data_IF_683786844457
#
_entry.id   IF_683786844457
#
_cell.length_a   1.000
_cell.length_b   1.000
_cell.length_c   1.000
_cell.angle_alpha   90.00
_cell.angle_beta   90.00
_cell.angle_gamma   90.00
#
_symmetry.space_group_name_H-M   'P 1'
#
loop_
_entity.id
_entity.type
_entity.pdbx_description
1 polymer ?
#
# COMPACT_ATOMS: atom_id res chain seq x y z
N UNK A 1 51.09 49.53 -6.00
CA UNK A 1 50.61 49.15 -5.10
C UNK A 1 49.06 48.85 -5.37
N UNK A 2 48.67 47.77 -5.49
CA UNK A 2 47.66 46.98 -5.50
C UNK A 2 47.20 46.32 -4.24
N UNK A 3 45.69 46.54 -3.70
CA UNK A 3 45.04 46.76 -2.69
C UNK A 3 44.28 45.33 -3.37
N UNK A 4 43.92 44.19 -3.02
CA UNK A 4 43.11 43.26 -3.31
C UNK A 4 42.18 43.40 -2.28
N UNK A 5 41.05 43.44 -2.81
CA UNK A 5 39.89 43.24 -1.86
C UNK A 5 39.40 41.88 -1.92
N UNK A 6 39.47 41.04 -1.27
CA UNK A 6 38.57 39.35 -0.93
C UNK A 6 37.35 39.36 -0.71
N UNK A 7 36.29 39.20 -1.04
CA UNK A 7 34.80 39.92 -1.09
C UNK A 7 34.30 38.60 -0.50
N UNK A 8 34.30 38.31 0.95
CA UNK A 8 33.26 37.42 1.96
C UNK A 8 32.11 36.75 1.18
N UNK A 9 31.81 36.11 0.93
CA UNK A 9 30.55 35.29 0.53
C UNK A 9 29.73 35.05 1.82
N UNK A 10 28.97 35.80 2.21
CA UNK A 10 27.99 35.12 3.55
C UNK A 10 27.11 34.27 2.95
N UNK A 11 27.20 32.76 3.46
CA UNK A 11 25.71 32.27 3.27
C UNK A 11 24.79 32.41 4.41
N UNK A 12 24.08 33.03 4.13
CA UNK A 12 22.47 33.41 5.10
C UNK A 12 21.96 32.09 5.14
N UNK A 13 22.36 31.36 6.27
CA UNK A 13 21.21 29.85 6.37
C UNK A 13 19.90 31.03 6.85
N UNK A 14 18.83 30.94 5.92
CA UNK A 14 17.00 31.03 6.63
C UNK A 14 16.77 29.70 7.31
N UNK A 15 16.64 30.07 8.50
CA UNK A 15 16.35 29.39 9.43
C UNK A 15 14.62 29.63 9.81
N UNK A 16 13.86 28.85 9.19
CA UNK A 16 12.38 28.51 9.50
C UNK A 16 11.65 28.25 10.58
N UNK A 17 11.77 29.35 11.35
CA UNK A 17 10.94 28.75 12.84
C UNK A 17 9.80 27.47 13.06
N UNK A 18 9.20 27.14 12.22
CA UNK A 18 8.72 26.27 12.09
C UNK A 18 8.87 24.78 11.89
N UNK A 19 9.03 24.15 13.25
CA UNK A 19 9.84 22.71 13.23
C UNK A 19 8.20 21.42 12.53
N UNK A 20 8.26 22.07 11.23
CA UNK A 20 7.23 21.50 10.17
C UNK A 20 8.70 20.88 9.16
N UNK A 21 8.52 18.87 9.11
CA UNK A 21 8.78 18.10 8.23
C UNK A 21 8.50 19.04 7.06
N UNK A 22 9.37 19.67 6.23
CA UNK A 22 8.47 19.53 4.39
C UNK A 22 7.77 18.76 4.09
N UNK A 23 6.59 17.98 3.85
CA UNK A 23 5.86 17.28 3.51
C UNK A 23 6.05 17.12 1.94
N UNK A 24 6.55 17.36 0.89
CA UNK A 24 6.49 18.15 -0.20
C UNK A 24 7.66 17.28 -1.04
N UNK A 25 8.59 17.24 -0.23
CA UNK A 25 9.97 17.09 -1.09
C UNK A 25 10.38 15.83 -1.37
N UNK A 26 9.50 14.48 -1.16
CA UNK A 26 9.77 13.66 -1.60
C UNK A 26 8.76 12.23 -2.17
N UNK A 27 7.47 13.21 -2.29
CA UNK A 27 6.69 12.89 -3.11
C UNK A 27 6.67 13.44 -4.89
N UNK A 28 7.04 12.12 -5.77
CA UNK A 28 7.43 12.24 -7.40
C UNK A 28 6.03 11.31 -7.59
N UNK A 29 5.44 11.86 -9.13
CA UNK A 29 4.12 12.45 -9.97
C UNK A 29 4.74 11.41 -11.07
N UNK A 30 4.26 10.29 -11.22
CA UNK A 30 4.44 9.44 -12.53
C UNK A 30 3.55 9.00 -13.16
N UNK A 31 3.67 8.64 -14.01
CA UNK A 31 2.97 7.94 -15.56
C UNK A 31 2.93 6.43 -15.73
N UNK A 32 2.24 5.25 -15.36
CA UNK A 32 2.47 4.52 -15.46
C UNK A 32 1.67 4.03 -16.68
N UNK A 33 2.36 3.07 -18.00
CA UNK A 33 2.07 2.66 -18.83
C UNK A 33 1.51 1.25 -19.09
N UNK A 34 -0.11 1.00 -18.76
CA UNK A 34 -0.30 -0.05 -18.68
C UNK A 34 -0.28 -0.94 -20.10
N UNK A 35 -0.84 -0.85 -21.27
CA UNK A 35 -0.72 -1.20 -22.61
C UNK A 35 -0.69 0.04 -23.74
N UNK A 36 -0.90 -0.40 -24.85
CA UNK A 36 -1.01 1.01 -26.02
C UNK A 36 -2.06 1.88 -25.58
N UNK A 37 -3.15 1.51 -25.21
CA UNK A 37 -4.36 2.42 -24.73
C UNK A 37 -4.61 2.99 -24.02
N UNK A 38 -4.16 2.17 -22.40
CA UNK A 38 -4.15 3.01 -20.86
C UNK A 38 -2.96 3.09 -20.19
N UNK A 39 -2.94 4.34 -19.89
CA UNK A 39 -2.04 5.46 -19.04
C UNK A 39 -2.76 5.51 -17.48
N UNK A 40 -1.77 5.18 -16.32
CA UNK A 40 -2.48 5.75 -15.10
C UNK A 40 -1.72 6.81 -14.54
N UNK A 41 -2.37 7.47 -13.80
CA UNK A 41 -1.52 8.39 -12.60
C UNK A 41 -0.74 7.59 -11.68
N UNK A 42 0.63 7.50 -10.90
CA UNK A 42 0.68 7.08 -9.72
C UNK A 42 1.80 8.23 -8.85
N UNK A 43 1.53 8.02 -7.46
CA UNK A 43 2.30 8.81 -6.45
C UNK A 43 3.40 7.87 -5.93
N UNK A 44 4.80 8.45 -5.91
CA UNK A 44 5.72 7.58 -5.42
C UNK A 44 6.47 8.88 -4.35
N UNK A 45 6.49 7.90 -3.15
CA UNK A 45 6.80 8.70 -1.63
C UNK A 45 8.03 7.55 -1.79
N UNK A 46 9.17 8.66 -1.80
CA UNK A 46 10.49 7.81 -1.66
C UNK A 46 11.41 8.32 -0.59
N UNK A 47 11.49 8.06 0.94
CA UNK A 47 12.08 8.74 1.74
C UNK A 47 13.84 8.67 1.51
N UNK A 48 14.26 9.22 2.16
CA UNK A 48 15.45 8.90 1.59
C UNK A 48 16.52 7.31 2.78
N UNK A 49 15.97 7.33 3.61
CA UNK A 49 16.17 6.19 4.68
C UNK A 49 14.81 5.31 4.03
N UNK A 50 14.71 4.79 3.06
CA UNK A 50 13.62 3.78 2.64
C UNK A 50 14.27 2.57 2.58
N UNK A 51 13.58 1.55 3.41
CA UNK A 51 14.32 0.37 3.40
C UNK A 51 13.82 -0.77 2.71
N UNK A 52 12.64 -0.37 2.30
CA UNK A 52 11.40 -1.17 1.05
C UNK A 52 10.66 -0.45 0.88
N UNK A 53 10.09 -1.15 -0.30
CA UNK A 53 8.86 -0.22 -0.95
C UNK A 53 7.57 -1.29 -1.09
N UNK A 54 6.40 -0.72 -0.61
CA UNK A 54 5.01 -0.90 -0.72
C UNK A 54 4.50 -0.37 -1.91
N UNK A 55 4.18 -1.30 -3.32
CA UNK A 55 3.00 -0.98 -4.10
C UNK A 55 1.71 -1.34 -3.54
N UNK A 56 0.98 -0.30 -3.46
CA UNK A 56 -0.18 0.27 -2.78
C UNK A 56 -1.44 0.41 -3.68
N UNK A 57 -2.18 -0.67 -3.73
CA UNK A 57 -3.34 -0.36 -5.01
C UNK A 57 -4.74 0.15 -3.89
N UNK A 58 -5.41 1.10 -4.15
CA UNK A 58 -6.29 1.19 -3.83
C UNK A 58 -8.13 0.74 -4.00
N UNK A 59 -8.84 0.72 -2.88
CA UNK A 59 -10.42 0.42 -2.92
C UNK A 59 -10.95 0.76 -3.99
N UNK A 60 -12.10 -0.09 -4.09
CA UNK A 60 -12.76 0.14 -5.58
C UNK A 60 -13.55 1.94 -5.03
N UNK A 61 -13.63 2.61 -6.46
CA UNK A 61 -13.97 3.86 -6.21
C UNK A 61 -13.42 5.00 -5.64
N UNK A 62 -12.52 4.45 -4.67
CA UNK A 62 -11.39 5.74 -4.26
C UNK A 62 -10.49 6.08 -4.29
N UNK A 63 -9.70 5.79 -5.36
CA UNK A 63 -8.57 6.53 -6.09
C UNK A 63 -7.35 6.30 -4.70
N UNK A 64 -6.26 6.50 -5.97
CA UNK A 64 -4.85 6.82 -4.94
C UNK A 64 -4.41 8.17 -3.89
N UNK A 65 -5.88 9.39 -4.46
CA UNK A 65 -5.67 10.17 -3.69
C UNK A 65 -6.57 10.00 -2.25
N UNK A 66 -7.55 9.09 -2.13
CA UNK A 66 -7.90 8.65 -1.16
C UNK A 66 -7.43 8.94 0.34
N UNK A 67 -8.28 10.12 1.21
CA UNK A 67 -7.44 10.40 2.42
C UNK A 67 -7.25 8.98 3.55
N UNK A 68 -7.12 7.62 2.94
CA UNK A 68 -6.69 6.63 3.78
C UNK A 68 -5.51 6.20 3.30
N UNK A 69 -5.40 6.27 1.85
CA UNK A 69 -4.73 5.86 0.77
C UNK A 69 -3.10 7.20 1.33
N UNK A 70 -3.31 8.20 1.42
CA UNK A 70 -2.58 9.47 1.67
C UNK A 70 -2.09 8.89 3.32
N UNK A 71 -3.15 8.85 4.10
CA UNK A 71 -2.71 8.61 5.36
C UNK A 71 -1.51 7.42 6.10
N UNK A 72 -1.83 6.10 4.89
CA UNK A 72 -1.29 4.89 4.97
C UNK A 72 0.24 5.38 3.99
N UNK A 73 0.21 5.79 2.97
CA UNK A 73 1.57 6.16 2.65
C UNK A 73 2.25 7.23 3.30
N UNK A 74 2.23 8.35 3.84
CA UNK A 74 2.42 9.34 4.88
C UNK A 74 3.35 8.23 6.33
N UNK A 75 2.07 7.99 6.74
CA UNK A 75 2.72 7.03 7.68
C UNK A 75 3.96 5.74 7.36
N UNK A 76 3.54 5.26 6.49
CA UNK A 76 5.15 4.46 5.63
C UNK A 76 6.69 5.04 5.69
N UNK A 77 6.07 6.59 5.26
CA UNK A 77 7.24 7.61 4.65
C UNK A 77 7.92 8.27 6.41
N UNK A 78 7.32 8.28 7.40
CA UNK A 78 7.70 8.25 8.42
C UNK A 78 8.48 6.96 9.07
N UNK A 79 8.15 6.51 8.70
CA UNK A 79 8.92 4.63 9.47
C UNK A 79 9.63 4.29 8.05
N UNK A 80 10.15 4.86 6.98
CA UNK A 80 11.46 4.73 6.41
C UNK A 80 10.52 3.54 5.39
N UNK A 81 9.91 3.33 5.04
CA UNK A 81 9.40 2.74 4.11
C UNK A 81 8.45 3.43 2.52
N UNK A 82 9.25 3.17 2.09
CA UNK A 82 8.58 3.76 0.43
C UNK A 82 7.45 3.19 0.26
N UNK A 83 6.67 4.38 -0.79
CA UNK A 83 4.94 3.97 -1.24
C UNK A 83 5.08 4.19 -2.69
N UNK A 84 4.26 3.15 -3.55
CA UNK A 84 4.09 3.37 -4.58
C UNK A 84 2.48 3.18 -4.92
N UNK A 85 1.54 4.66 -4.62
CA UNK A 85 0.04 4.23 -4.90
C UNK A 85 -0.01 4.69 -6.82
N UNK A 86 -0.99 4.00 -7.48
CA UNK A 86 -1.08 4.37 -8.69
C UNK A 86 -3.13 4.17 -8.83
N UNK A 87 -3.87 5.03 -9.89
CA UNK A 87 -4.65 4.72 -10.05
C UNK A 87 -4.49 3.20 -11.17
N UNK A 88 -5.93 2.68 -10.75
CA UNK A 88 -6.62 1.83 -11.99
C UNK A 88 -7.13 2.46 -13.04
N UNK A 89 -7.30 1.72 -14.42
CA UNK A 89 -7.86 3.03 -15.22
C UNK A 89 -9.35 3.57 -15.36
N UNK A 90 -10.15 2.69 -14.71
CA UNK A 90 -11.49 3.12 -14.21
C UNK A 90 -11.50 4.43 -13.59
N UNK A 91 -10.42 4.83 -12.67
CA UNK A 91 -11.02 6.20 -12.15
C UNK A 91 -9.69 7.31 -12.91
N UNK A 92 -9.16 6.69 -13.78
CA UNK A 92 -8.82 7.65 -14.90
C UNK A 92 -9.84 8.62 -15.68
N UNK A 93 -10.83 7.98 -15.70
CA UNK A 93 -11.92 7.61 -16.66
C UNK A 93 -12.83 8.51 -15.65
N UNK A 94 -12.58 8.75 -14.21
CA UNK A 94 -13.98 9.31 -13.28
C UNK A 94 -14.88 7.72 -13.30
N UNK A 95 -14.87 6.98 -13.71
CA UNK A 95 -15.97 5.84 -13.20
C UNK A 95 -16.15 4.95 -11.99
N UNK A 96 -16.82 4.50 -11.55
CA UNK A 96 -17.09 4.16 -10.49
C UNK A 96 -17.19 2.81 -10.71
N UNK A 97 -17.55 1.69 -11.90
CA UNK A 97 -17.09 0.74 -11.84
C UNK A 97 -16.19 0.32 -12.42
N UNK A 98 -15.61 -0.76 -11.69
CA UNK A 98 -13.97 -1.15 -11.85
C UNK A 98 -13.88 -2.08 -13.47
N UNK A 99 -12.87 -1.95 -13.64
CA UNK A 99 -12.67 -2.69 -14.99
C UNK A 99 -12.35 -3.76 -14.85
N UNK A 100 -12.56 -4.56 -16.19
CA UNK A 100 -12.71 -6.27 -16.13
C UNK A 100 -11.20 -6.32 -15.59
N UNK A 101 -11.07 -7.77 -15.01
CA UNK A 101 -9.80 -7.88 -14.39
C UNK A 101 -8.81 -8.37 -14.83
N UNK A 102 -8.93 -8.69 -16.44
CA UNK A 102 -7.72 -8.88 -17.12
C UNK A 102 -6.74 -7.18 -17.49
N UNK A 103 -7.55 -6.30 -17.19
CA UNK A 103 -6.95 -4.64 -17.30
C UNK A 103 -6.63 -4.28 -16.15
N UNK A 104 -6.99 -5.08 -14.93
CA UNK A 104 -6.55 -4.69 -13.60
C UNK A 104 -5.19 -5.35 -13.20
N UNK A 105 -5.10 -6.48 -13.60
CA UNK A 105 -4.01 -7.18 -13.71
C UNK A 105 -3.17 -6.92 -14.19
N UNK A 106 -3.14 -6.45 -15.35
CA UNK A 106 -2.23 -5.74 -16.45
C UNK A 106 -1.07 -4.27 -15.45
N UNK A 107 -2.76 -3.41 -15.17
CA UNK A 107 -2.27 -2.29 -13.77
C UNK A 107 -1.36 -2.74 -13.11
N UNK A 108 -1.68 -3.77 -12.48
CA UNK A 108 -0.98 -4.40 -10.68
C UNK A 108 0.64 -4.87 -12.01
N UNK A 109 1.10 -5.48 -13.01
CA UNK A 109 1.87 -5.46 -13.61
C UNK A 109 2.62 -4.61 -13.37
N UNK A 110 2.54 -3.32 -14.43
CA UNK A 110 2.88 -2.38 -14.61
C UNK A 110 3.14 -0.97 -13.58
N UNK A 111 2.54 -1.05 -12.18
CA UNK A 111 2.64 -0.53 -11.22
C UNK A 111 4.02 -1.42 -10.76
N UNK A 112 4.48 -2.68 -10.20
CA UNK A 112 5.04 -3.34 -9.71
C UNK A 112 6.31 -3.02 -10.57
N UNK A 113 6.27 -3.03 -11.65
CA UNK A 113 7.69 -3.02 -13.12
C UNK A 113 8.01 -1.27 -13.03
N UNK A 114 7.27 -0.49 -12.72
CA UNK A 114 7.49 1.16 -12.38
C UNK A 114 8.04 0.99 -11.41
N UNK A 115 7.65 0.54 -9.85
CA UNK A 115 8.51 0.77 -8.60
C UNK A 115 9.81 -0.28 -8.49
N UNK A 116 10.06 -0.95 -9.45
CA UNK A 116 11.19 -1.87 -9.60
C UNK A 116 12.10 -1.13 -10.07
N UNK A 117 12.12 0.30 -11.18
CA UNK A 117 12.57 0.69 -12.25
C UNK A 117 12.79 1.94 -11.71
N UNK A 118 11.85 2.46 -10.52
CA UNK A 118 12.16 3.65 -9.65
C UNK A 118 12.91 3.53 -8.30
N UNK A 119 13.07 1.83 -7.83
CA UNK A 119 13.61 2.10 -6.66
C UNK A 119 14.28 0.39 -7.02
N UNK A 120 15.11 0.38 -7.61
CA UNK A 120 16.13 -1.13 -8.01
C UNK A 120 16.85 -1.63 -6.83
N UNK A 121 16.83 -0.98 -6.11
CA UNK A 121 18.08 -1.24 -4.89
C UNK A 121 16.99 -1.71 -3.57
N UNK A 122 15.43 -1.39 -3.78
CA UNK A 122 14.40 -1.92 -2.80
C UNK A 122 14.16 -3.10 -2.94
N UNK A 123 13.79 -3.87 -1.61
CA UNK A 123 12.98 -5.23 -1.71
C UNK A 123 11.45 -4.78 -1.51
N UNK A 124 10.42 -5.13 -2.80
CA UNK A 124 9.35 -4.87 -2.80
C UNK A 124 8.13 -5.94 -2.16
N UNK A 125 7.10 -4.90 -1.92
CA UNK A 125 6.25 -5.73 -1.26
C UNK A 125 5.06 -5.09 -2.09
N UNK A 126 3.84 -6.04 -2.02
CA UNK A 126 2.77 -5.61 -2.99
C UNK A 126 1.14 -5.85 -2.26
N UNK A 127 0.67 -5.27 -2.81
CA UNK A 127 -0.61 -5.60 -2.02
C UNK A 127 -1.58 -4.18 -2.12
N UNK A 128 -3.07 -3.92 -1.65
CA UNK A 128 -3.47 -2.84 -1.24
C UNK A 128 -4.79 -3.05 -0.48
N UNK A 129 -5.51 -2.07 -0.53
CA UNK A 129 -7.01 -1.92 0.19
C UNK A 129 -8.25 -2.56 -0.46
N UNK A 130 -9.21 -3.31 0.17
CA UNK A 130 -9.79 -4.11 -0.29
C UNK A 130 -9.75 -4.53 -1.78
N UNK A 131 -10.77 -3.93 -2.62
CA UNK A 131 -10.18 -4.29 -4.55
C UNK A 131 -8.94 -4.55 -4.85
N UNK A 132 -8.50 -3.35 -4.28
CA UNK A 132 -6.59 -3.55 -4.32
C UNK A 132 -5.90 -4.66 -4.24
N UNK A 133 -6.33 -5.44 -2.80
CA UNK A 133 -5.61 -6.09 -2.14
C UNK A 133 -6.19 -7.30 -3.08
N UNK A 134 -7.29 -7.57 -3.68
CA UNK A 134 -7.74 -8.72 -4.62
C UNK A 134 -7.43 -8.61 -5.52
N UNK A 135 -6.93 -7.59 -6.29
CA UNK A 135 -6.42 -7.59 -7.50
C UNK A 135 -5.34 -8.16 -7.64
N UNK A 136 -4.35 -7.66 -6.92
CA UNK A 136 -3.00 -7.77 -6.55
C UNK A 136 -2.52 -9.06 -6.30
N UNK A 137 -3.59 -9.65 -5.37
CA UNK A 137 -3.34 -11.42 -4.99
C UNK A 137 -3.61 -12.16 -6.08
N UNK A 138 -4.59 -11.49 -6.92
CA UNK A 138 -5.28 -12.51 -8.05
C UNK A 138 -4.50 -12.75 -9.52
N UNK A 139 -2.96 -11.21 -9.26
CA UNK A 139 -2.46 -11.01 -10.11
C UNK A 139 -1.37 -11.87 -10.24
N UNK A 140 -0.77 -12.22 -8.84
CA UNK A 140 0.45 -12.55 -8.30
C UNK A 140 0.21 -13.86 -8.25
N UNK A 141 -1.22 -14.72 -7.94
CA UNK A 141 -1.71 -16.23 -8.05
C UNK A 141 -1.65 -16.54 -9.61
N UNK A 142 -2.17 -16.13 -10.66
CA UNK A 142 -1.89 -16.11 -11.75
C UNK A 142 -0.60 -16.07 -12.48
N UNK A 143 -0.11 -15.40 -12.20
CA UNK A 143 2.06 -15.38 -12.39
C UNK A 143 2.50 -14.34 -11.48
N UNK A 144 3.16 -15.22 -10.98
CA UNK A 144 4.41 -14.23 -10.41
C UNK A 144 4.84 -12.98 -10.46
N UNK A 145 4.70 -12.30 -9.30
CA UNK A 145 5.22 -10.45 -9.84
C UNK A 145 6.47 -10.44 -9.36
N UNK A 146 7.15 -10.12 -10.15
CA UNK A 146 9.09 -9.95 -10.16
C UNK A 146 9.42 -9.02 -9.35
N UNK A 147 10.63 -9.53 -8.22
CA UNK A 147 10.51 -8.81 -7.15
C UNK A 147 10.34 -8.90 -5.81
N UNK A 148 9.06 -9.12 -5.83
CA UNK A 148 8.00 -9.35 -4.93
C UNK A 148 8.08 -10.34 -3.97
N UNK A 149 8.10 -9.75 -2.98
CA UNK A 149 8.64 -10.99 -1.43
C UNK A 149 7.53 -10.84 -0.98
N UNK A 150 6.63 -10.21 -1.14
CA UNK A 150 5.93 -10.69 -0.20
C UNK A 150 3.81 -9.73 -0.68
N UNK A 151 3.25 -10.40 -0.04
CA UNK A 151 1.92 -9.49 0.18
C UNK A 151 1.16 -8.85 1.07
N UNK A 152 0.89 -7.67 0.97
CA UNK A 152 0.06 -7.24 2.70
C UNK A 152 -1.83 -6.62 2.32
N UNK A 153 -2.57 -7.25 2.86
CA UNK A 153 -3.71 -6.86 2.57
C UNK A 153 -4.43 -5.96 3.85
N UNK A 154 -5.11 -4.44 3.62
CA UNK A 154 -5.72 -3.89 4.26
C UNK A 154 -7.40 -3.67 4.00
N UNK A 155 -7.88 -5.17 4.98
CA UNK A 155 -9.11 -5.02 4.77
C UNK A 155 -9.69 -6.22 3.67
N UNK A 156 -9.08 -7.09 3.70
CA UNK A 156 -9.26 -8.55 1.99
C UNK A 156 -11.12 -8.81 2.37
N UNK A 157 -11.12 -8.27 1.24
CA UNK A 157 -13.21 -9.11 1.37
C UNK A 157 -12.72 -10.31 0.50
N UNK A 158 -13.34 -11.31 1.55
CA UNK A 158 -13.62 -12.06 1.26
C UNK A 158 -15.27 -12.69 0.40
N UNK A 159 -16.05 -11.74 0.32
CA UNK A 159 -17.02 -11.80 -0.41
C UNK A 159 -17.74 -9.95 -0.73
N UNK A 160 -18.99 -10.34 -1.57
CA UNK A 160 -19.20 -9.31 -2.18
C UNK A 160 -20.26 -9.03 -0.26
N UNK A 161 -20.45 -7.88 -0.68
CA UNK A 161 -21.81 -6.97 0.08
C UNK A 161 -22.98 -7.72 0.53
N UNK A 162 -23.50 -8.12 1.43
CA UNK A 162 -24.57 -8.93 1.60
C UNK A 162 -24.93 -10.17 1.19
N UNK A 163 -23.53 -11.05 0.37
CA UNK A 163 -23.42 -12.15 -0.36
C UNK A 163 -22.38 -12.79 0.92
N UNK A 164 -22.53 -13.37 1.98
CA UNK A 164 -21.49 -14.17 2.79
C UNK A 164 -20.88 -15.24 1.86
N UNK A 165 -19.24 -15.75 1.70
CA UNK A 165 -18.36 -16.44 1.23
C UNK A 165 -17.39 -16.26 1.41
N UNK A 166 -16.21 -17.31 0.68
CA UNK A 166 -14.71 -16.86 0.76
C UNK A 166 -14.31 -17.36 -1.12
N UNK A 167 -15.27 -17.07 -1.88
CA UNK A 167 -15.29 -17.31 -3.35
C UNK A 167 -13.94 -15.99 -4.05
N UNK A 168 -13.49 -15.25 -3.24
CA UNK A 168 -12.97 -13.93 -3.68
C UNK A 168 -11.51 -14.94 -3.08
N UNK A 169 -11.54 -15.36 -1.94
CA UNK A 169 -10.02 -16.04 -1.20
C UNK A 169 -9.43 -17.48 -1.96
N UNK A 170 -10.45 -17.66 -2.88
CA UNK A 170 -9.40 -18.94 -3.77
C UNK A 170 -8.29 -19.15 -3.92
N UNK A 171 -8.46 -18.19 -4.55
CA UNK A 171 -6.68 -17.92 -5.69
C UNK A 171 -5.17 -18.29 -4.33
N UNK A 172 -5.80 -17.54 -3.32
CA UNK A 172 -4.53 -17.48 -2.06
C UNK A 172 -3.65 -18.83 -1.87
N UNK A 173 -4.52 -19.98 -2.57
CA UNK A 173 -3.83 -21.11 -2.25
C UNK A 173 -2.94 -21.31 -3.07
N UNK A 174 -3.14 -20.34 -4.31
CA UNK A 174 -1.86 -20.19 -5.28
C UNK A 174 -0.89 -19.39 -5.40
N UNK A 175 -0.67 -18.56 -4.42
CA UNK A 175 0.13 -17.58 -4.09
C UNK A 175 1.55 -17.89 -3.07
N UNK A 176 2.62 -18.00 -3.52
CA UNK A 176 3.13 -18.80 -3.32
C UNK A 176 4.49 -18.16 -1.73
N UNK A 177 4.41 -16.41 -2.13
CA UNK A 177 5.04 -15.87 -1.40
C UNK A 177 4.30 -15.51 -0.27
N UNK A 178 4.91 -15.08 0.79
CA UNK A 178 3.93 -14.22 2.53
C UNK A 178 2.80 -13.32 1.90
N UNK A 179 1.96 -13.77 3.40
CA UNK A 179 0.85 -12.96 2.95
C UNK A 179 0.54 -12.15 4.46
N UNK A 180 0.69 -10.82 4.92
CA UNK A 180 0.13 -10.33 6.01
C UNK A 180 -1.77 -9.89 5.85
N UNK A 181 -2.60 -10.57 6.60
CA UNK A 181 -3.86 -9.90 6.66
C UNK A 181 -4.23 -8.66 7.69
N UNK A 182 -4.01 -7.90 7.52
CA UNK A 182 -4.71 -7.11 8.54
C UNK A 182 -5.90 -6.18 8.11
N UNK A 183 -6.91 -6.96 9.32
CA UNK A 183 -8.33 -6.81 9.07
C UNK A 183 -9.03 -6.61 10.63
N UNK A 184 -10.20 -5.84 9.94
CA UNK A 184 -10.88 -5.49 11.57
C UNK A 184 -11.77 -6.60 11.82
N UNK A 185 -12.55 -6.32 13.33
CA UNK A 185 -13.32 -7.46 13.99
C UNK A 185 -15.17 -7.06 13.15
N UNK A 186 -14.92 -6.06 12.69
CA UNK A 186 -16.59 -6.10 12.16
C UNK A 186 -16.71 -5.56 11.35
N UNK A 187 -15.41 -6.12 9.86
CA UNK A 187 -15.79 -6.05 9.09
C UNK A 187 -16.55 -6.60 8.25
N UNK A 188 -17.69 -5.82 7.48
CA UNK A 188 -18.63 -6.68 7.17
C UNK A 188 -18.70 -7.46 5.79
N UNK A 189 -17.28 -7.14 5.21
CA UNK A 189 -16.95 -7.84 3.57
C UNK A 189 -16.19 -8.88 3.91
N UNK A 190 -15.65 -9.27 5.29
CA UNK A 190 -15.08 -10.44 5.39
C UNK A 190 -14.94 -11.04 7.04
N UNK A 191 -15.71 -11.97 7.56
CA UNK A 191 -16.38 -12.03 8.86
C UNK A 191 -14.92 -12.92 9.36
N UNK A 192 -14.50 -12.76 10.77
CA UNK A 192 -13.61 -12.83 11.13
C UNK A 192 -13.10 -14.37 11.12
N UNK A 193 -14.36 -15.05 11.67
CA UNK A 193 -14.54 -16.10 11.57
C UNK A 193 -13.38 -17.35 10.31
N UNK A 194 -14.20 -16.51 9.33
CA UNK A 194 -13.62 -17.24 7.50
C UNK A 194 -12.17 -16.45 7.32
N UNK A 195 -12.29 -15.44 8.14
CA UNK A 195 -10.54 -15.08 7.43
C UNK A 195 -9.51 -15.89 8.42
N UNK A 196 -10.16 -16.11 9.79
CA UNK A 196 -9.34 -17.11 10.57
C UNK A 196 -8.92 -18.29 9.90
N UNK A 197 -10.27 -18.96 9.38
CA UNK A 197 -10.03 -20.41 8.55
C UNK A 197 -9.50 -20.64 7.45
N UNK A 198 -9.20 -19.64 6.74
CA UNK A 198 -8.35 -19.20 5.45
C UNK A 198 -7.16 -19.00 5.58
N UNK A 199 -6.66 -18.36 6.91
CA UNK A 199 -5.42 -18.06 7.05
C UNK A 199 -4.82 -19.32 7.70
N UNK A 200 -5.37 -19.94 8.43
CA UNK A 200 -4.59 -21.30 8.88
C UNK A 200 -4.54 -22.47 7.82
N UNK A 201 -5.76 -22.19 7.15
CA UNK A 201 -5.38 -23.12 5.32
C UNK A 201 -4.16 -22.65 4.42
N UNK A 202 -3.82 -21.55 4.54
CA UNK A 202 -2.52 -20.78 3.70
C UNK A 202 -1.38 -21.48 4.50
N UNK A 203 -1.32 -21.65 6.12
CA UNK A 203 -0.39 -22.03 6.87
C UNK A 203 0.63 -21.07 6.90
N UNK A 204 1.85 -21.43 7.25
CA UNK A 204 3.02 -20.57 7.50
C UNK A 204 3.43 -19.27 6.19
N UNK A 205 2.26 -19.64 5.36
CA UNK A 205 2.43 -18.49 4.05
C UNK A 205 1.84 -17.39 4.48
N UNK A 206 0.20 -17.53 5.51
CA UNK A 206 -0.06 -16.38 5.72
C UNK A 206 0.10 -15.81 7.44
N UNK A 207 -0.01 -14.75 7.70
CA UNK A 207 -0.08 -13.84 9.01
C UNK A 207 -1.43 -12.98 9.48
N UNK A 208 -2.29 -13.61 10.19
CA UNK A 208 -2.84 -12.20 10.50
C UNK A 208 -3.05 -11.44 11.87
N UNK A 209 -3.03 -10.61 11.44
CA UNK A 209 -3.09 -9.44 12.27
C UNK A 209 -4.86 -8.90 13.18
N UNK A 210 -5.17 -8.77 13.64
CA UNK A 210 -6.33 -8.15 14.15
C UNK A 210 -6.66 -7.46 14.39
N UNK A 211 -7.46 -6.23 14.03
CA UNK A 211 -7.63 -4.75 14.56
C UNK A 211 -9.23 -4.66 15.28
N UNK A 212 -9.02 -4.59 16.64
CA UNK A 212 -10.13 -5.11 17.38
C UNK A 212 -10.96 -3.59 17.24
N UNK A 213 -12.14 -3.95 16.34
CA UNK A 213 -13.35 -2.77 17.16
C UNK A 213 -13.39 -1.89 15.47
N UNK A 214 -12.49 -2.29 14.17
CA UNK A 214 -12.28 -1.73 13.62
C UNK A 214 -13.17 -2.55 12.29
N UNK A 215 -13.83 -1.46 12.02
CA UNK A 215 -14.69 -2.05 10.09
C UNK A 215 -13.84 -1.83 9.24
N UNK A 216 -14.43 -2.22 7.67
CA UNK A 216 -14.03 -2.38 6.76
C UNK A 216 -13.00 -1.28 6.61
N UNK A 217 -13.45 -0.28 6.68
CA UNK A 217 -12.85 1.10 7.00
C UNK A 217 -11.54 1.40 8.17
N UNK A 218 -11.52 0.53 8.43
CA UNK A 218 -10.42 0.80 10.12
C UNK A 218 -11.33 1.88 10.88
N UNK A 219 -12.65 1.98 10.75
CA UNK A 219 -12.97 2.76 11.74
C UNK A 219 -13.89 2.15 12.96
N UNK A 220 -13.60 3.24 13.96
CA UNK A 220 -13.64 2.57 15.27
C UNK A 220 -15.43 3.45 15.90
N UNK A 221 -15.97 2.35 16.74
CA UNK A 221 -16.93 3.41 16.90
C UNK A 221 -16.42 4.02 18.25
N UNK A 222 -17.23 5.18 18.63
CA UNK A 222 -16.75 6.06 20.02
C UNK A 222 -16.51 5.13 21.57
N UNK A 223 -17.68 3.67 21.32
CA UNK A 223 -17.87 3.04 22.43
C UNK A 223 -16.47 2.28 22.94
N UNK A 224 -15.46 1.93 21.78
CA UNK A 224 -14.77 1.28 21.84
C UNK A 224 -13.43 1.54 22.58
N UNK A 225 -13.29 2.97 23.13
CA UNK A 225 -12.61 3.55 23.93
C UNK A 225 -11.07 3.67 22.86
N UNK A 226 -11.51 3.57 21.73
CA UNK A 226 -9.86 3.68 20.39
C UNK A 226 -10.43 4.57 19.56
N UNK A 227 -9.22 5.59 19.21
CA UNK A 227 -9.36 6.47 18.21
C UNK A 227 -9.23 5.63 16.49
N UNK A 228 -9.53 6.00 15.42
CA UNK A 228 -9.10 5.95 14.74
C UNK A 228 -7.80 6.00 13.94
N UNK A 229 -7.38 7.03 14.63
CA UNK A 229 -6.16 7.60 14.69
C UNK A 229 -4.95 6.27 15.26
N UNK A 230 -4.92 5.98 16.33
CA UNK A 230 -4.03 4.47 17.32
C UNK A 230 -4.73 3.80 16.38
N UNK A 231 -5.62 3.13 15.76
CA UNK A 231 -5.89 2.20 14.84
C UNK A 231 -4.85 1.94 13.63
N UNK A 232 -5.10 3.15 13.71
CA UNK A 232 -4.09 3.74 11.98
C UNK A 232 -2.51 3.27 12.53
N UNK A 233 -1.94 3.33 13.67
CA UNK A 233 -0.57 3.63 13.86
C UNK A 233 -0.27 1.90 14.30
N UNK A 234 -1.70 1.18 15.09
CA UNK A 234 -1.59 -0.06 15.13
C UNK A 234 -1.21 -0.75 13.57
N UNK A 235 -1.92 -0.43 12.75
CA UNK A 235 -1.85 -1.07 11.53
C UNK A 235 -0.55 -0.75 10.80
N UNK A 236 -0.12 0.45 10.71
CA UNK A 236 1.13 1.18 10.19
C UNK A 236 2.29 -0.05 10.87
N UNK A 237 2.33 0.40 12.46
CA UNK A 237 3.78 -0.29 13.09
C UNK A 237 3.31 -1.80 12.60
N UNK A 238 2.29 -3.01 12.64
CA UNK A 238 2.54 -3.73 11.76
C UNK A 238 2.74 -4.62 10.95
N UNK A 239 1.92 -3.40 9.79
CA UNK A 239 2.89 -3.56 8.45
C UNK A 239 4.45 -3.36 8.05
N UNK A 240 4.66 -2.48 8.54
CA UNK A 240 5.82 -2.10 9.11
C UNK A 240 7.21 -3.39 9.43
N UNK A 241 6.84 -3.79 10.76
CA UNK A 241 7.35 -4.80 11.36
C UNK A 241 7.27 -6.26 10.36
N UNK A 242 6.20 -6.26 10.22
CA UNK A 242 6.22 -7.49 8.85
C UNK A 242 6.92 -6.96 7.49
N UNK A 243 7.20 -6.29 7.27
CA UNK A 243 7.94 -6.06 5.77
C UNK A 243 9.32 -6.19 6.46
N UNK A 244 9.75 -5.28 7.58
CA UNK A 244 11.00 -5.76 7.82
C UNK A 244 11.29 -6.95 8.20
N UNK A 245 10.47 -7.80 8.94
CA UNK A 245 10.75 -9.19 9.20
C UNK A 245 11.26 -9.96 7.59
N UNK A 246 10.59 -9.96 7.10
CA UNK A 246 10.42 -10.30 5.78
C UNK A 246 11.51 -10.01 4.74
N UNK A 247 12.10 -9.40 4.83
CA UNK A 247 13.45 -8.47 4.01
C UNK A 247 14.64 -8.68 4.79
N UNK A 248 14.48 -9.29 6.09
CA UNK A 248 15.89 -9.62 6.86
C UNK A 248 16.10 -11.22 6.48
N UNK A 249 14.61 -11.86 6.27
CA UNK A 249 14.75 -13.14 6.06
C UNK A 249 15.22 -13.77 4.16
N UNK A 250 15.92 -12.46 3.63
CA UNK A 250 15.85 -12.82 2.07
C UNK A 250 17.58 -12.75 2.00
#
# INVERSE_FOLDING_TARGET
MNGSATGSVRLQRNFDPCGGYCKDASMKRLTIEVDAAHRVSALLDLPPTARALYVLAHGAGAGMGHPFMQAVASGLAERSIASLRYQFPYMERHSRRPDAPALCHATVRSAVDTATRQAPSLPLVAGGKSFGARMTSQTQADQALPGVHGLAFLGFPLHPPGAPGSERAEHLTQVAVPMLFLQGTRDELAELTRVRTLVAQLGERAALHVLQDADHSFHVPARSGRTDAQVMTELLDTLVDWIEHLVLAT
#
